data_IF_742348571339
#
_entry.id   IF_742348571339
#
_cell.length_a   1.000
_cell.length_b   1.000
_cell.length_c   1.000
_cell.angle_alpha   90.00
_cell.angle_beta   90.00
_cell.angle_gamma   90.00
#
_symmetry.space_group_name_H-M   'P 1'
#
loop_
_entity.id
_entity.type
_entity.pdbx_description
1 polymer ?
#
# COMPACT_ATOMS: atom_id res chain seq x y z
N UNK A 1 17.17 -4.67 -16.76
CA UNK A 1 17.98 -4.36 -15.74
C UNK A 1 17.77 -4.59 -14.33
N UNK A 2 16.55 -4.12 -14.09
CA UNK A 2 15.81 -5.30 -12.57
C UNK A 2 16.57 -6.81 -12.29
N UNK A 3 16.35 -7.04 -13.00
CA UNK A 3 16.60 -9.13 -12.78
C UNK A 3 18.38 -8.93 -11.90
N UNK A 4 19.08 -8.39 -13.39
CA UNK A 4 20.72 -7.70 -12.62
C UNK A 4 20.68 -7.38 -11.44
N UNK A 5 20.06 -6.47 -11.19
CA UNK A 5 20.29 -5.73 -10.13
C UNK A 5 19.61 -6.56 -8.89
N UNK A 6 18.62 -7.07 -8.91
CA UNK A 6 18.49 -7.93 -7.55
C UNK A 6 19.26 -9.52 -7.74
N UNK A 7 19.54 -10.00 -8.70
CA UNK A 7 21.33 -11.07 -8.36
C UNK A 7 21.84 -10.25 -7.93
N UNK A 8 22.51 -8.88 -8.30
CA UNK A 8 24.02 -8.28 -7.56
C UNK A 8 23.32 -8.60 -6.88
N UNK A 9 22.33 -7.79 -5.76
CA UNK A 9 22.05 -7.21 -4.55
C UNK A 9 21.64 -8.69 -3.69
N UNK A 10 21.98 -9.80 -4.81
CA UNK A 10 21.12 -11.60 -3.73
C UNK A 10 19.63 -11.82 -3.27
N UNK A 11 18.86 -11.09 -4.33
CA UNK A 11 17.38 -11.18 -4.28
C UNK A 11 16.36 -10.64 -2.74
N UNK A 12 17.02 -8.91 -2.32
CA UNK A 12 17.01 -9.18 -0.72
C UNK A 12 14.82 -8.45 -0.71
N UNK A 13 14.53 -9.08 -1.45
CA UNK A 13 12.98 -8.63 -1.16
C UNK A 13 12.41 -10.06 -0.79
N UNK A 14 13.21 -11.30 -1.27
CA UNK A 14 12.99 -12.33 -0.75
C UNK A 14 13.13 -12.66 0.84
N UNK A 15 13.82 -11.80 1.36
CA UNK A 15 13.80 -12.16 3.20
C UNK A 15 12.89 -11.43 3.48
N UNK A 16 12.24 -10.55 3.02
CA UNK A 16 11.11 -9.86 3.56
C UNK A 16 9.71 -9.87 3.36
N UNK A 17 8.66 -10.01 3.95
CA UNK A 17 7.54 -9.49 4.00
C UNK A 17 7.30 -8.43 2.35
N UNK A 18 6.77 -8.59 1.32
CA UNK A 18 6.52 -6.94 0.43
C UNK A 18 5.37 -6.68 0.36
N UNK A 19 5.50 -5.71 0.50
CA UNK A 19 3.67 -5.39 0.41
C UNK A 19 3.68 -3.86 -0.74
N UNK A 20 2.88 -3.89 -1.92
CA UNK A 20 2.57 -3.08 -2.47
C UNK A 20 1.52 -2.33 -2.84
N UNK A 21 1.51 -0.99 -2.38
CA UNK A 21 0.48 0.04 -2.53
C UNK A 21 0.12 0.83 -3.51
N UNK A 22 -0.70 0.77 -4.26
CA UNK A 22 -1.17 1.34 -5.64
C UNK A 22 -2.37 2.24 -5.73
N UNK A 23 -2.45 2.87 -6.91
CA UNK A 23 -3.99 3.69 -6.53
C UNK A 23 -3.39 5.46 -7.10
N UNK A 24 -4.35 6.12 -7.93
CA UNK A 24 -4.22 7.34 -7.86
C UNK A 24 -3.83 8.45 -7.02
N UNK A 25 -4.55 8.15 -5.77
CA UNK A 25 -4.49 9.26 -4.40
C UNK A 25 -4.56 8.10 -3.04
N UNK A 26 -3.71 8.49 -2.01
CA UNK A 26 -4.09 7.90 -0.82
C UNK A 26 -2.96 6.73 -0.83
N UNK A 27 -1.95 6.72 -1.85
CA UNK A 27 -0.61 5.66 -1.52
C UNK A 27 0.30 5.67 -0.29
N UNK A 28 0.53 7.08 -0.27
CA UNK A 28 1.48 7.65 0.79
C UNK A 28 1.30 7.25 1.86
N UNK A 29 -0.64 7.45 2.36
CA UNK A 29 -1.18 7.67 3.30
C UNK A 29 -1.88 5.98 4.15
N UNK A 30 -1.92 5.28 2.85
CA UNK A 30 -2.32 4.22 2.99
C UNK A 30 -0.60 2.97 3.55
N UNK A 31 0.35 3.53 2.97
CA UNK A 31 1.45 2.69 3.25
C UNK A 31 2.35 3.31 4.56
N UNK A 32 1.82 4.78 4.95
CA UNK A 32 2.03 5.10 6.26
C UNK A 32 1.29 4.51 7.54
N UNK A 33 -0.34 4.23 7.09
CA UNK A 33 -0.59 3.55 8.14
C UNK A 33 -0.55 2.12 8.44
N UNK A 34 -0.90 1.76 7.25
CA UNK A 34 0.24 0.13 7.08
C UNK A 34 1.17 -0.10 7.91
N UNK A 35 2.09 0.55 7.42
CA UNK A 35 3.57 0.58 8.48
C UNK A 35 3.40 0.94 9.64
N UNK A 36 2.79 1.66 10.44
CA UNK A 36 2.18 1.89 11.69
C UNK A 36 1.83 0.99 12.69
N UNK A 37 0.82 0.65 11.65
CA UNK A 37 0.34 -0.98 12.23
C UNK A 37 1.07 -2.17 12.32
N UNK A 38 1.84 -2.56 11.08
CA UNK A 38 2.94 -3.52 11.35
C UNK A 38 3.92 -3.50 12.19
N UNK A 39 4.25 -2.29 12.79
CA UNK A 39 5.44 -1.79 13.38
C UNK A 39 5.00 -2.08 15.20
N UNK A 40 3.19 -1.63 15.15
CA UNK A 40 2.52 -2.02 16.67
C UNK A 40 2.49 -3.13 16.57
N UNK A 41 2.51 -3.95 15.87
CA UNK A 41 2.39 -5.64 15.47
C UNK A 41 3.71 -6.43 16.06
N UNK A 42 4.59 -6.01 16.29
CA UNK A 42 6.14 -5.94 16.60
C UNK A 42 7.15 -6.86 15.00
N UNK A 43 6.65 -6.09 13.84
CA UNK A 43 7.70 -6.01 12.88
C UNK A 43 8.61 -5.05 12.93
N UNK A 44 9.73 -5.37 11.84
CA UNK A 44 10.87 -4.33 12.06
C UNK A 44 10.26 -3.86 10.36
N UNK A 45 9.73 -2.91 10.21
CA UNK A 45 9.21 -2.37 9.06
C UNK A 45 10.12 -0.92 8.10
N UNK A 46 10.27 -1.69 6.81
CA UNK A 46 10.98 -0.08 5.73
C UNK A 46 9.52 0.26 5.39
N UNK A 47 9.82 1.37 4.82
CA UNK A 47 8.83 2.13 4.04
C UNK A 47 9.48 3.00 3.08
N UNK A 48 8.86 2.33 1.52
CA UNK A 48 9.69 3.40 0.46
C UNK A 48 8.27 4.01 -0.23
N UNK A 49 8.22 5.00 -0.84
CA UNK A 49 7.57 5.75 -0.89
C UNK A 49 7.66 7.32 -1.22
N UNK A 50 6.76 8.29 -1.77
CA UNK A 50 7.08 9.81 -1.99
C UNK A 50 7.51 10.37 -1.49
N UNK A 51 7.43 9.89 0.20
CA UNK A 51 7.85 10.92 1.04
C UNK A 51 9.52 10.53 1.24
N UNK A 52 9.96 9.41 0.72
CA UNK A 52 11.40 9.05 0.81
C UNK A 52 11.22 7.89 1.38
N UNK A 53 12.35 6.85 1.39
CA UNK A 53 13.04 5.39 2.19
C UNK A 53 13.04 5.63 4.00
N UNK A 54 12.55 5.02 4.58
CA UNK A 54 13.04 5.03 5.89
C UNK A 54 12.37 3.44 6.47
N UNK A 55 13.84 3.05 7.48
CA UNK A 55 13.80 2.00 8.53
C UNK A 55 13.81 2.35 9.63
N UNK A 56 13.91 1.85 10.29
CA UNK A 56 14.68 1.84 12.05
C UNK A 56 15.55 2.17 12.22
N UNK A 57 16.34 3.78 12.19
CA UNK A 57 17.78 4.88 12.52
C UNK A 57 17.74 5.05 11.03
N UNK A 58 16.92 4.90 10.21
CA UNK A 58 17.36 5.11 8.73
C UNK A 58 16.39 6.06 7.91
N UNK A 59 16.69 7.21 6.87
CA UNK A 59 15.97 7.93 6.80
C UNK A 59 16.76 8.36 4.94
N UNK A 60 16.17 8.32 3.47
CA UNK A 60 16.91 8.96 2.52
C UNK A 60 15.95 9.83 1.47
N UNK A 61 15.78 10.78 1.25
CA UNK A 61 15.18 10.98 0.10
C UNK A 61 15.33 10.41 -1.02
N UNK A 62 13.88 10.36 -1.81
CA UNK A 62 13.95 10.27 -2.95
C UNK A 62 13.72 11.13 -4.09
N UNK A 63 13.59 10.22 -5.69
CA UNK A 63 13.87 11.33 -6.32
C UNK A 63 12.16 10.90 -7.09
N UNK A 64 11.85 9.34 -6.76
CA UNK A 64 10.75 8.77 -7.40
C UNK A 64 9.75 8.15 -6.27
N UNK A 65 8.34 8.39 -6.69
CA UNK A 65 7.87 7.23 -5.57
C UNK A 65 7.82 5.95 -5.46
N UNK A 66 8.82 5.24 -7.15
CA UNK A 66 9.27 3.97 -6.70
C UNK A 66 10.45 4.17 -7.54
N UNK A 67 11.71 3.97 -7.04
CA UNK A 67 13.07 3.80 -7.19
C UNK A 67 13.17 3.59 -8.09
N UNK A 68 14.38 3.64 -9.12
CA UNK A 68 15.11 3.03 -10.02
C UNK A 68 15.06 1.42 -9.99
N UNK A 69 15.11 0.34 -10.45
CA UNK A 69 15.65 -0.45 -10.10
C UNK A 69 17.15 -1.38 -9.81
N UNK A 70 17.82 -0.40 -9.63
CA UNK A 70 19.14 -0.49 -9.07
C UNK A 70 19.33 0.01 -7.40
N UNK A 71 18.55 1.06 -7.53
CA UNK A 71 18.75 1.77 -5.99
C UNK A 71 17.73 0.96 -5.15
N UNK A 72 16.46 0.52 -5.70
CA UNK A 72 15.61 -0.18 -5.27
C UNK A 72 16.04 -1.38 -5.00
N UNK A 73 16.76 -2.13 -5.42
CA UNK A 73 17.43 -3.09 -4.74
C UNK A 73 18.67 -3.50 -3.73
N UNK A 74 19.39 -2.24 -4.25
CA UNK A 74 20.27 -1.76 -2.78
C UNK A 74 19.95 -1.37 -1.73
N UNK A 75 18.72 -0.35 -1.68
CA UNK A 75 18.05 -0.50 -0.38
C UNK A 75 17.61 -1.48 0.06
N UNK A 76 16.74 -2.04 -0.65
CA UNK A 76 16.09 -3.39 -0.12
C UNK A 76 16.96 -4.58 0.77
N UNK A 77 18.08 -4.05 -0.40
CA UNK A 77 19.04 -5.31 0.54
C UNK A 77 19.78 -4.48 1.75
N UNK A 78 20.23 -3.51 2.59
CA UNK A 78 20.41 -2.42 3.32
C UNK A 78 19.41 -2.92 4.07
N UNK A 79 17.88 -2.50 4.07
CA UNK A 79 16.94 -3.15 4.99
C UNK A 79 16.71 -4.45 5.53
N UNK A 80 17.32 -5.32 4.58
CA UNK A 80 17.77 -6.95 5.20
C UNK A 80 18.42 -7.22 5.85
N UNK A 81 19.33 -6.32 5.47
CA UNK A 81 21.19 -6.40 6.49
C UNK A 81 20.84 -5.88 7.80
N UNK A 82 19.98 -4.45 7.72
CA UNK A 82 19.57 -4.31 9.47
C UNK A 82 18.55 -4.92 10.21
N UNK A 83 17.93 -6.11 9.61
CA UNK A 83 17.01 -7.31 9.83
C UNK A 83 15.61 -6.51 9.59
N UNK A 84 14.88 -6.05 9.09
CA UNK A 84 13.82 -5.64 8.21
C UNK A 84 13.44 -7.13 8.13
N UNK A 85 11.91 -7.46 8.26
CA UNK A 85 11.53 -8.64 7.98
C UNK A 85 10.40 -8.18 7.03
N UNK A 86 10.08 -7.09 6.84
CA UNK A 86 8.74 -6.44 6.38
C UNK A 86 9.26 -4.81 5.99
N UNK A 87 8.19 -4.82 4.28
CA UNK A 87 8.48 -3.59 3.57
C UNK A 87 7.10 -3.25 3.24
N UNK A 88 6.73 -1.83 3.25
CA UNK A 88 5.75 -1.50 2.38
C UNK A 88 6.13 -0.49 1.20
N UNK A 89 5.73 -0.42 0.57
CA UNK A 89 6.02 0.49 -0.90
C UNK A 89 5.21 1.17 -1.75
N UNK A 90 5.20 2.00 -2.19
CA UNK A 90 4.14 2.71 -3.07
C UNK A 90 4.75 2.18 -4.28
N UNK A 91 3.67 1.65 -5.39
CA UNK A 91 3.75 0.91 -6.57
C UNK A 91 3.52 2.18 -7.40
N UNK A 92 3.51 3.19 -8.03
CA UNK A 92 3.73 3.63 -9.14
C UNK A 92 3.50 3.49 -10.34
N UNK A 93 2.30 3.54 -11.25
CA UNK A 93 1.77 3.19 -12.99
C UNK A 93 2.89 3.17 -13.99
N UNK A 94 4.18 4.16 -13.48
CA UNK A 94 5.31 4.58 -14.35
C UNK A 94 6.59 3.50 -14.10
N UNK A 95 6.18 3.23 -12.41
CA UNK A 95 7.02 2.54 -11.75
C UNK A 95 7.20 1.05 -12.29
N UNK A 96 6.03 0.62 -12.55
CA UNK A 96 5.53 -0.69 -13.29
C UNK A 96 6.01 -0.45 -14.94
N UNK A 97 6.03 0.36 -15.54
CA UNK A 97 5.95 1.09 -16.64
C UNK A 97 7.19 0.76 -17.25
N UNK A 98 8.23 1.31 -15.99
CA UNK A 98 9.55 1.12 -16.40
C UNK A 98 9.91 -0.18 -15.37
N UNK A 99 9.58 -0.91 -15.29
CA UNK A 99 9.89 -1.91 -14.62
C UNK A 99 10.68 -1.77 -13.64
N UNK A 100 10.60 -0.90 -12.59
CA UNK A 100 11.60 -0.40 -11.29
C UNK A 100 11.37 -1.69 -10.44
N UNK A 101 9.64 -2.16 -10.23
CA UNK A 101 9.66 -3.45 -9.30
C UNK A 101 9.51 -4.70 -9.86
N UNK A 102 10.12 -4.81 -10.73
CA UNK A 102 10.05 -5.84 -11.74
C UNK A 102 10.18 -7.71 -11.07
N UNK A 103 11.35 -7.58 -10.18
CA UNK A 103 11.57 -8.74 -9.38
C UNK A 103 11.10 -8.55 -7.88
N UNK A 104 10.06 -8.08 -7.80
CA UNK A 104 9.42 -8.12 -6.59
C UNK A 104 8.28 -8.93 -6.56
N UNK A 105 7.92 -9.68 -5.97
CA UNK A 105 6.87 -10.54 -5.33
C UNK A 105 6.20 -10.28 -4.29
N UNK A 106 4.74 -10.06 -4.13
CA UNK A 106 4.40 -9.29 -3.10
C UNK A 106 3.63 -10.13 -2.34
N UNK A 107 3.65 -10.32 -0.96
CA UNK A 107 2.41 -10.76 -0.43
C UNK A 107 1.09 -10.12 -0.29
N UNK A 108 0.88 -8.90 -0.33
CA UNK A 108 -0.05 -8.83 -0.65
C UNK A 108 0.32 -6.76 -1.15
N UNK A 109 -0.87 -6.95 -2.15
CA UNK A 109 -0.85 -5.81 -3.70
C UNK A 109 -2.41 -4.87 -2.99
N UNK A 110 -2.27 -3.68 -2.88
CA UNK A 110 -3.40 -2.88 -2.06
C UNK A 110 -3.80 -1.64 -3.43
N UNK A 111 -5.04 -2.20 -3.56
CA UNK A 111 -5.43 -1.33 -4.59
C UNK A 111 -6.58 0.00 -3.62
N UNK A 112 -6.55 1.47 -3.55
CA UNK A 112 -6.98 2.49 -2.94
C UNK A 112 -7.96 3.27 -3.88
N UNK A 113 -8.07 3.56 -5.68
CA UNK A 113 -8.60 4.16 -6.30
C UNK A 113 -8.13 4.21 -7.11
N UNK A 114 -8.92 4.55 -8.51
CA UNK A 114 -8.20 4.95 -10.02
C UNK A 114 -9.14 6.14 -10.45
N UNK A 115 -8.54 7.45 -10.90
CA UNK A 115 -9.10 8.49 -11.64
C UNK A 115 -8.02 9.00 -12.52
N UNK A 116 -8.82 9.85 -13.55
CA UNK A 116 -7.81 10.10 -14.54
C UNK A 116 -6.93 10.74 -14.15
N UNK A 117 -5.47 10.55 -14.20
CA UNK A 117 -3.84 11.46 -13.80
C UNK A 117 -2.64 10.77 -14.92
N UNK A 118 -1.88 11.48 -14.61
CA UNK A 118 -0.49 10.74 -15.09
C UNK A 118 -1.02 10.61 -16.73
N UNK A 119 -1.31 11.21 -17.34
CA UNK A 119 -1.75 11.05 -19.00
C UNK A 119 -1.22 12.37 -20.00
N UNK A 120 -0.12 12.09 -20.00
CA UNK A 120 0.94 13.61 -20.74
C UNK A 120 1.91 12.78 -21.95
N UNK A 121 2.27 13.54 -22.48
CA UNK A 121 3.79 12.99 -23.87
C UNK A 121 4.73 12.09 -22.87
N UNK A 122 5.11 12.33 -21.65
CA UNK A 122 6.05 11.34 -21.12
C UNK A 122 5.65 10.39 -19.79
N UNK A 123 4.22 10.50 -19.79
CA UNK A 123 3.66 9.91 -19.17
C UNK A 123 2.81 8.25 -19.46
N UNK A 124 1.53 8.14 -19.69
CA UNK A 124 0.78 7.47 -20.27
C UNK A 124 0.00 7.90 -20.88
N UNK A 125 0.00 7.11 -22.19
CA UNK A 125 -0.88 7.74 -23.60
C UNK A 125 -2.52 7.64 -23.54
N UNK A 126 -2.98 7.21 -22.38
CA UNK A 126 -4.28 7.32 -22.19
C UNK A 126 -4.47 6.93 -21.02
N UNK A 127 -5.71 6.52 -20.32
CA UNK A 127 -6.14 6.04 -19.67
C UNK A 127 -6.27 4.21 -19.16
N UNK A 128 -6.68 3.90 -20.44
CA UNK A 128 -6.43 2.29 -20.57
C UNK A 128 -5.17 2.11 -20.50
N UNK A 129 -4.22 2.87 -21.12
CA UNK A 129 -2.66 2.35 -20.37
C UNK A 129 -2.25 2.06 -18.90
N UNK A 130 -2.85 3.65 -18.17
CA UNK A 130 -2.90 4.07 -16.68
C UNK A 130 -3.24 2.76 -16.14
N UNK A 131 -4.75 2.33 -16.26
CA UNK A 131 -5.29 1.41 -15.60
C UNK A 131 -4.56 -0.31 -16.13
N UNK A 132 -3.91 -0.31 -17.08
CA UNK A 132 -3.69 -1.19 -17.41
C UNK A 132 -2.01 -1.68 -16.31
N UNK A 133 -1.36 -0.70 -16.42
CA UNK A 133 -0.45 -0.87 -15.32
C UNK A 133 -0.25 -0.62 -14.13
N UNK A 134 -1.41 -0.03 -13.69
CA UNK A 134 -1.98 -0.22 -12.45
C UNK A 134 -2.33 -1.35 -11.78
N UNK A 135 -3.34 -2.45 -12.67
CA UNK A 135 -3.44 -3.79 -12.87
C UNK A 135 -2.31 -4.50 -12.45
N UNK A 136 -1.28 -4.14 -13.40
CA UNK A 136 -0.25 -5.47 -13.28
C UNK A 136 0.89 -5.18 -12.24
N UNK A 137 0.64 -4.93 -10.66
CA UNK A 137 1.00 -5.06 -9.40
C UNK A 137 0.41 -6.23 -9.31
N UNK A 138 -1.04 -6.62 -9.58
CA UNK A 138 -1.52 -7.75 -8.87
C UNK A 138 -1.16 -8.91 -9.66
N UNK A 139 -0.57 -9.02 -11.01
CA UNK A 139 -0.10 -10.34 -10.98
C UNK A 139 1.21 -10.67 -10.72
N UNK A 140 1.58 -10.46 -10.20
CA UNK A 140 2.68 -10.41 -8.75
C UNK A 140 2.83 -10.09 -7.44
N UNK A 141 1.16 -10.42 -7.31
CA UNK A 141 0.58 -10.40 -5.71
C UNK A 141 0.06 -11.47 -5.33
N UNK A 142 0.44 -12.39 -3.83
CA UNK A 142 -0.55 -13.24 -3.36
C UNK A 142 -1.75 -13.43 -3.06
N UNK A 143 -2.52 -12.07 -2.46
CA UNK A 143 -3.54 -11.79 -2.27
C UNK A 143 -3.39 -10.05 -2.75
N UNK A 144 -4.69 -9.76 -3.22
CA UNK A 144 -4.70 -7.91 -3.80
C UNK A 144 -6.02 -7.82 -2.96
N UNK A 145 -6.12 -6.61 -1.99
CA UNK A 145 -6.60 -6.00 -1.54
C UNK A 145 -7.38 -5.19 -2.63
N UNK A 146 -8.66 -4.75 -2.07
CA UNK A 146 -9.34 -3.84 -3.57
C UNK A 146 -10.53 -3.39 -3.01
N UNK A 147 -10.22 -1.65 -3.46
CA UNK A 147 -11.30 -0.95 -2.51
C UNK A 147 -12.96 -1.49 -3.53
N UNK A 148 -13.88 -1.76 -3.41
CA UNK A 148 -15.13 -1.95 -4.13
C UNK A 148 -15.58 -0.84 -4.02
N UNK A 149 -15.71 0.09 -3.51
CA UNK A 149 -16.57 1.43 -4.39
C UNK A 149 -15.64 2.31 -4.82
N UNK A 150 -15.02 1.91 -5.62
CA UNK A 150 -13.74 2.31 -6.99
C UNK A 150 -14.89 1.75 -8.16
N UNK A 151 -15.37 2.78 -9.18
CA UNK A 151 -15.66 2.55 -10.23
C UNK A 151 -15.07 1.65 -11.22
N UNK A 152 -13.66 1.95 -11.04
CA UNK A 152 -12.60 0.49 -12.17
C UNK A 152 -12.20 -0.80 -11.64
N UNK A 153 -12.89 -0.55 -9.93
CA UNK A 153 -11.87 -1.94 -9.32
C UNK A 153 -12.84 -3.23 -9.97
N UNK A 154 -13.80 -3.64 -11.06
CA UNK A 154 -13.83 -4.72 -11.75
C UNK A 154 -12.63 -5.08 -12.70
N UNK A 155 -12.50 -3.52 -13.77
CA UNK A 155 -11.74 -3.90 -14.62
C UNK A 155 -10.12 -4.05 -13.58
N UNK A 156 -9.65 -3.36 -13.03
CA UNK A 156 -8.58 -3.70 -12.40
C UNK A 156 -8.59 -5.47 -11.87
N UNK A 157 -9.47 -5.87 -11.32
CA UNK A 157 -9.61 -7.23 -11.23
C UNK A 157 -9.82 -8.57 -12.20
N UNK A 158 -9.78 -8.28 -12.89
CA UNK A 158 -10.09 -8.75 -14.17
C UNK A 158 -9.53 -9.75 -14.70
N UNK A 159 -9.61 -11.19 -14.65
CA UNK A 159 -8.60 -12.01 -15.05
C UNK A 159 -6.95 -12.28 -13.93
N UNK A 160 -7.37 -11.92 -12.71
CA UNK A 160 -6.19 -12.13 -11.69
C UNK A 160 -6.42 -13.64 -11.12
N UNK A 161 -5.60 -13.68 -10.92
CA UNK A 161 -5.00 -14.99 -10.27
C UNK A 161 -4.65 -15.01 -8.57
N UNK A 162 -4.45 -13.77 -8.17
CA UNK A 162 -4.20 -13.55 -7.16
C UNK A 162 -5.50 -13.59 -6.19
N UNK A 163 -5.60 -14.29 -4.86
CA UNK A 163 -6.51 -13.86 -3.92
C UNK A 163 -7.02 -12.38 -4.08
N UNK A 164 -8.74 -12.40 -4.17
CA UNK A 164 -9.17 -11.38 -3.80
C UNK A 164 -9.63 -10.79 -2.47
N UNK A 165 -10.24 -9.59 -1.73
CA UNK A 165 -10.09 -9.45 -0.78
C UNK A 165 -10.80 -8.10 -0.70
N UNK A 166 -11.68 -7.71 -0.81
CA UNK A 166 -12.56 -6.25 -1.03
C UNK A 166 -12.70 -5.24 0.26
N UNK A 167 -12.82 -3.93 0.66
CA UNK A 167 -12.91 -3.00 1.59
C UNK A 167 -13.63 -1.98 1.10
N UNK A 168 -14.58 -1.58 1.29
CA UNK A 168 -15.49 -0.53 1.62
C UNK A 168 -16.46 0.41 2.26
N UNK A 169 -17.56 0.72 1.57
CA UNK A 169 -18.22 1.48 2.83
C UNK A 169 -19.59 1.45 2.18
N UNK A 170 -19.72 1.85 1.18
CA UNK A 170 -20.83 2.29 0.05
C UNK A 170 -21.38 0.61 -0.29
N UNK A 171 -20.80 0.04 -0.88
CA UNK A 171 -20.23 -1.19 -1.97
C UNK A 171 -20.48 -2.47 -1.04
N UNK A 172 -21.18 -3.41 -1.03
CA UNK A 172 -20.91 -4.83 -0.36
C UNK A 172 -19.34 -5.71 -0.33
N UNK A 173 -18.37 -5.43 0.73
CA UNK A 173 -17.18 -5.91 0.71
C UNK A 173 -17.16 -6.89 1.67
N UNK A 174 -15.88 -7.73 1.82
CA UNK A 174 -15.24 -8.40 2.98
C UNK A 174 -15.18 -7.64 4.23
N UNK A 175 -14.18 -6.80 4.00
CA UNK A 175 -14.54 -5.91 5.35
C UNK A 175 -14.91 -4.69 5.05
N UNK A 176 -16.14 -4.36 5.68
CA UNK A 176 -17.12 -3.19 5.05
C UNK A 176 -17.24 -2.38 6.33
N UNK A 177 -17.24 -0.66 6.21
CA UNK A 177 -17.32 0.17 7.23
C UNK A 177 -18.21 0.65 7.55
N UNK A 178 -18.85 0.60 8.43
CA UNK A 178 -20.55 1.23 8.75
C UNK A 178 -20.65 2.85 7.55
N UNK A 179 -21.49 3.17 7.52
CA UNK A 179 -21.38 4.63 6.56
C UNK A 179 -21.82 5.84 7.54
N UNK A 180 -21.68 5.41 8.78
CA UNK A 180 -21.49 6.44 10.12
C UNK A 180 -20.23 6.92 10.45
N UNK A 181 -19.64 6.91 9.99
CA UNK A 181 -18.10 7.57 10.51
C UNK A 181 -18.05 9.12 11.09
N UNK A 182 -17.81 9.39 12.41
CA UNK A 182 -18.10 10.53 13.31
C UNK A 182 -16.03 11.18 12.78
N UNK A 183 -16.42 12.53 13.02
CA UNK A 183 -15.55 13.17 13.07
C UNK A 183 -15.32 13.02 14.71
N UNK A 184 -13.68 13.00 15.09
CA UNK A 184 -13.15 13.01 16.27
C UNK A 184 -12.62 14.18 16.51
N UNK A 185 -12.56 14.70 17.60
CA UNK A 185 -11.41 15.65 18.27
C UNK A 185 -10.39 14.70 19.37
N UNK A 186 -9.14 14.33 19.75
CA UNK A 186 -8.19 13.95 20.50
C UNK A 186 -6.99 15.18 20.85
N UNK A 187 -6.70 15.63 21.61
CA UNK A 187 -5.52 16.41 21.93
C UNK A 187 -5.46 17.26 21.13
N UNK A 188 -6.95 17.95 20.65
CA UNK A 188 -6.91 19.50 19.49
C UNK A 188 -6.65 18.78 18.02
N UNK A 189 -6.18 17.81 18.03
CA UNK A 189 -6.37 17.34 16.24
C UNK A 189 -7.95 16.79 16.19
N UNK A 190 -8.02 16.55 14.86
CA UNK A 190 -9.14 16.10 14.44
C UNK A 190 -9.48 15.15 13.23
N UNK A 191 -10.16 13.98 13.64
CA UNK A 191 -10.00 12.84 13.24
C UNK A 191 -11.06 11.87 12.61
N UNK A 192 -11.00 10.84 12.29
CA UNK A 192 -12.16 10.00 11.80
C UNK A 192 -12.33 8.99 12.98
N UNK A 193 -13.61 8.31 13.19
CA UNK A 193 -14.07 7.12 13.69
C UNK A 193 -15.06 6.83 13.17
N UNK A 194 -14.46 4.99 12.41
CA UNK A 194 -15.76 4.12 11.68
C UNK A 194 -15.55 3.16 12.42
N UNK A 195 -17.07 2.18 12.21
CA UNK A 195 -16.88 1.01 12.98
C UNK A 195 -16.48 -0.19 11.74
N UNK A 196 -16.27 -1.42 12.02
CA UNK A 196 -16.30 -2.74 11.07
C UNK A 196 -16.46 -3.84 12.29
N UNK A 197 -17.08 -4.73 11.73
CA UNK A 197 -17.68 -5.78 12.71
C UNK A 197 -17.84 -5.64 14.13
N UNK A 198 -18.53 -4.32 14.27
CA UNK A 198 -19.40 -4.14 15.32
C UNK A 198 -17.67 -3.53 16.45
N UNK A 199 -16.59 -3.37 16.13
CA UNK A 199 -15.51 -3.14 16.33
C UNK A 199 -15.24 -1.16 16.24
N UNK A 200 -14.75 -0.68 17.07
CA UNK A 200 -14.64 0.99 16.66
C UNK A 200 -13.07 1.52 16.43
N UNK A 201 -13.04 1.99 15.16
CA UNK A 201 -11.80 2.33 14.61
C UNK A 201 -11.88 3.87 14.38
N UNK A 202 -10.56 4.60 15.03
CA UNK A 202 -9.87 5.84 15.03
C UNK A 202 -8.71 5.96 13.92
N UNK A 203 -8.82 7.21 13.37
CA UNK A 203 -8.14 7.54 12.33
C UNK A 203 -7.43 9.03 13.07
N UNK A 204 -6.04 9.64 13.18
CA UNK A 204 -5.63 10.85 13.04
C UNK A 204 -5.86 11.87 12.30
N UNK A 205 -6.87 11.65 11.29
CA UNK A 205 -6.92 12.79 9.81
C UNK A 205 -8.26 12.52 9.67
N UNK A 206 -8.97 13.65 9.47
CA UNK A 206 -10.59 13.71 9.36
C UNK A 206 -10.83 13.41 7.76
N UNK A 207 -12.05 12.90 7.63
CA UNK A 207 -12.66 13.04 5.86
C UNK A 207 -13.00 11.46 5.58
N UNK A 208 -13.70 11.74 4.92
CA UNK A 208 -14.02 10.41 4.67
C UNK A 208 -12.55 9.75 3.82
N UNK A 209 -12.09 10.05 3.14
CA UNK A 209 -10.79 9.15 2.25
C UNK A 209 -9.63 8.99 3.37
N UNK A 210 -10.02 9.77 4.33
CA UNK A 210 -9.10 8.90 5.42
C UNK A 210 -9.40 7.68 6.19
N UNK A 211 -10.78 7.31 6.19
CA UNK A 211 -11.77 6.30 6.35
C UNK A 211 -11.06 5.32 5.48
N UNK A 212 -11.14 5.26 3.91
CA UNK A 212 -11.05 4.72 3.05
C UNK A 212 -9.46 3.98 3.35
N UNK A 213 -8.20 4.92 2.92
CA UNK A 213 -7.14 4.97 3.56
C UNK A 213 -6.60 4.16 4.91
N UNK A 214 -7.40 4.24 5.69
CA UNK A 214 -7.54 3.49 7.46
C UNK A 214 -8.08 1.57 7.07
N UNK A 215 -8.96 1.60 6.08
CA UNK A 215 -9.71 0.88 5.68
C UNK A 215 -9.04 -0.72 4.86
N UNK A 216 -8.09 0.35 4.05
CA UNK A 216 -7.31 -0.71 2.97
C UNK A 216 -5.69 -1.04 3.76
N UNK A 217 -5.45 0.02 4.80
CA UNK A 217 -4.59 -0.51 5.67
C UNK A 217 -5.02 -1.53 6.71
N UNK A 218 -6.10 -1.79 7.25
CA UNK A 218 -6.81 -2.74 8.02
C UNK A 218 -7.01 -3.85 7.43
N UNK A 219 -6.97 -3.90 6.18
CA UNK A 219 -7.72 -5.22 5.49
C UNK A 219 -6.26 -5.89 5.21
N UNK A 220 -5.64 -5.25 4.81
CA UNK A 220 -4.36 -5.29 4.51
C UNK A 220 -3.98 -6.05 6.02
N UNK A 221 -3.46 -5.65 6.50
CA UNK A 221 -2.96 -5.79 8.21
C UNK A 221 -3.72 -7.33 8.58
N UNK A 222 -5.07 -7.14 8.82
CA UNK A 222 -6.01 -8.45 8.94
C UNK A 222 -5.13 -9.65 8.03
N UNK A 223 -4.94 -9.17 6.10
CA UNK A 223 -4.51 -10.69 5.58
C UNK A 223 -2.83 -10.95 5.98
N UNK A 224 -2.17 -10.17 6.23
CA UNK A 224 -1.37 -10.31 7.23
C UNK A 224 -0.87 -11.40 8.57
N UNK A 225 -2.14 -10.92 9.29
CA UNK A 225 -2.24 -11.64 10.14
C UNK A 225 -1.89 -11.04 11.66
N UNK A 226 -1.86 -9.53 11.28
CA UNK A 226 -1.57 -8.45 12.55
C UNK A 226 -2.86 -8.54 13.51
N UNK A 227 -2.66 -8.89 14.72
CA UNK A 227 -3.35 -8.22 15.95
C UNK A 227 -4.64 -7.04 15.83
N UNK A 228 -5.47 -7.63 16.23
CA UNK A 228 -7.14 -6.45 16.30
C UNK A 228 -6.03 -5.07 17.36
N UNK A 229 -5.40 -5.08 18.62
CA UNK A 229 -4.66 -4.69 19.06
C UNK A 229 -3.52 -3.55 18.80
N UNK A 230 -2.89 -4.02 17.63
CA UNK A 230 -1.89 -3.10 16.62
C UNK A 230 -2.76 -2.71 15.75
N UNK A 231 -3.51 -2.63 14.60
CA UNK A 231 -4.27 -2.59 14.15
C UNK A 231 -4.96 -1.33 15.32
N UNK A 232 -5.45 -0.95 15.99
CA UNK A 232 -6.65 0.37 16.74
C UNK A 232 -4.66 0.66 17.05
N UNK A 233 -3.56 0.35 17.46
CA UNK A 233 -3.13 1.27 18.09
C UNK A 233 -2.03 2.12 16.78
N UNK A 234 -1.92 0.92 15.64
CA UNK A 234 -1.02 1.81 14.13
C UNK A 234 -2.59 2.65 13.95
N UNK A 235 -3.62 2.93 13.51
CA UNK A 235 -4.44 3.28 12.90
C UNK A 235 -4.66 4.89 13.56
N UNK A 236 -4.52 4.71 14.90
CA UNK A 236 -4.95 6.14 15.96
C UNK A 236 -3.63 7.19 16.04
N UNK A 237 -2.14 6.34 15.76
CA UNK A 237 -0.89 7.40 15.66
C UNK A 237 -0.86 7.78 14.65
#
# INVERSE_FOLDING_TARGET
MAALAARLYGEPARAMTMIGVTGTKGKTTTAHLLAAVLQADGRRVGLVGTNGICWPGHRHDLNHTTPESCDLQLLLRRMADDGCDTCVMEVSSLGLKFDRAAEIEFAVGVFTNLSPDHIGPDEHADFAEYLFWKRALFRRCRVGVFNNDDPHVGKIMQGLSCRAVTYGIGCPADVRADADFALTRAGGRQGAAFTVDGARYAVGMPGAFSVYNALAALTAARVLGAGEDAIHAGLAG
#
